data_IF_521162806813
#
_entry.id   IF_521162806813
#
_cell.length_a   1.000
_cell.length_b   1.000
_cell.length_c   1.000
_cell.angle_alpha   90.00
_cell.angle_beta   90.00
_cell.angle_gamma   90.00
#
_symmetry.space_group_name_H-M   'P 1'
#
loop_
_entity.id
_entity.type
_entity.pdbx_description
1 polymer ?
#
# COMPACT_ATOMS: atom_id res chain seq x y z
N UNK A 1 8.54 -0.60 8.95
CA UNK A 1 8.19 -2.29 9.41
C UNK A 1 9.26 -2.85 9.25
N UNK A 2 9.84 -3.64 10.20
CA UNK A 2 10.99 -4.78 10.01
C UNK A 2 10.71 -5.44 8.97
N UNK A 3 11.82 -5.68 7.86
CA UNK A 3 11.40 -6.69 7.27
C UNK A 3 11.13 -8.36 7.52
N UNK A 4 11.76 -8.95 8.72
CA UNK A 4 11.46 -10.00 9.29
C UNK A 4 9.63 -10.04 9.70
N UNK A 5 8.64 -9.15 10.12
CA UNK A 5 7.42 -8.90 10.32
C UNK A 5 6.56 -8.87 8.77
N UNK A 6 7.39 -8.84 7.39
CA UNK A 6 6.86 -8.86 6.34
C UNK A 6 6.07 -9.72 5.68
N UNK A 7 6.24 -10.98 6.20
CA UNK A 7 5.64 -12.44 5.56
C UNK A 7 3.90 -12.32 6.56
N UNK A 8 4.14 -11.72 7.58
CA UNK A 8 3.11 -12.04 8.12
C UNK A 8 2.37 -11.13 8.54
N UNK A 9 2.78 -9.54 8.15
CA UNK A 9 1.56 -8.56 7.84
C UNK A 9 1.19 -8.83 6.25
N UNK A 10 1.69 -9.29 5.41
CA UNK A 10 1.04 -9.85 4.23
C UNK A 10 0.17 -10.81 4.33
N UNK A 11 0.32 -11.71 4.79
CA UNK A 11 -0.82 -12.99 5.80
C UNK A 11 -1.90 -11.85 5.75
N UNK A 12 -1.92 -11.28 6.85
CA UNK A 12 -2.97 -10.45 7.88
C UNK A 12 -3.43 -9.16 6.69
N UNK A 13 -2.94 -8.57 5.73
CA UNK A 13 -3.93 -8.09 5.11
C UNK A 13 -4.34 -8.82 4.23
N UNK A 14 -4.13 -9.80 3.38
CA UNK A 14 -3.92 -10.96 2.88
C UNK A 14 -5.85 -11.64 3.19
N UNK A 15 -6.09 -11.51 4.56
CA UNK A 15 -7.01 -12.16 5.62
C UNK A 15 -8.26 -10.25 5.57
N UNK A 16 -7.57 -9.88 5.69
CA UNK A 16 -8.47 -8.52 5.63
C UNK A 16 -9.26 -7.93 4.45
N UNK A 17 -8.39 -8.39 3.03
CA UNK A 17 -8.60 -7.71 1.97
C UNK A 17 -10.09 -8.98 1.70
N UNK A 18 -9.78 -10.27 1.45
CA UNK A 18 -11.04 -11.43 1.35
C UNK A 18 -11.95 -10.91 2.44
N UNK A 19 -11.84 -10.83 3.63
CA UNK A 19 -13.17 -10.74 4.77
C UNK A 19 -13.71 -9.19 3.99
N UNK A 20 -13.34 -8.52 3.12
CA UNK A 20 -14.06 -7.32 2.62
C UNK A 20 -14.36 -7.50 1.39
N UNK A 21 -14.72 -9.12 0.75
CA UNK A 21 -14.91 -9.33 -0.34
C UNK A 21 -14.17 -8.79 -1.84
N UNK A 22 -13.08 -8.44 -1.50
CA UNK A 22 -11.95 -7.95 -2.57
C UNK A 22 -11.36 -9.15 -2.48
N UNK A 23 -10.65 -8.89 -4.14
CA UNK A 23 -9.77 -10.22 -4.50
C UNK A 23 -8.45 -9.65 -4.43
N UNK A 24 -7.23 -10.24 -3.44
CA UNK A 24 -5.90 -9.88 -3.62
C UNK A 24 -5.42 -10.08 -4.45
N UNK A 25 -4.57 -9.18 -5.78
CA UNK A 25 -3.86 -9.62 -6.73
C UNK A 25 -2.57 -9.26 -6.55
N UNK A 26 -1.74 -8.65 -5.61
CA UNK A 26 -0.86 -8.71 -5.01
C UNK A 26 -0.65 -7.55 -3.60
N UNK A 27 0.64 -7.88 -3.15
CA UNK A 27 0.94 -7.20 -1.64
C UNK A 27 2.11 -6.92 -1.45
N UNK A 28 2.99 -5.65 -1.66
CA UNK A 28 4.26 -5.63 -0.82
C UNK A 28 4.58 -4.55 0.12
N UNK A 29 4.96 -5.17 1.36
CA UNK A 29 5.65 -4.01 2.30
C UNK A 29 6.79 -3.43 1.99
N UNK A 30 7.11 -2.52 1.63
CA UNK A 30 8.58 -1.24 2.32
C UNK A 30 8.49 -1.33 3.69
N UNK A 31 9.56 -1.19 3.78
CA UNK A 31 9.57 -0.15 5.48
C UNK A 31 8.33 1.04 5.64
N UNK A 32 8.59 1.57 4.55
CA UNK A 32 8.45 2.93 5.11
C UNK A 32 6.88 3.30 4.21
N UNK A 33 6.11 2.30 3.26
CA UNK A 33 4.85 2.26 3.00
C UNK A 33 4.31 0.49 2.32
N UNK A 34 3.40 0.42 1.50
CA UNK A 34 2.81 -0.68 0.81
C UNK A 34 1.97 -0.43 -0.14
N UNK A 35 2.54 -1.40 -1.22
CA UNK A 35 1.59 -1.94 -2.14
C UNK A 35 0.49 -2.31 -1.89
N UNK A 36 -0.39 -2.67 -2.25
CA UNK A 36 -1.84 -3.47 -2.44
C UNK A 36 -2.82 -3.03 -3.60
N UNK A 37 -2.76 -4.45 -4.52
CA UNK A 37 -3.21 -4.59 -5.89
C UNK A 37 -3.96 -5.27 -5.44
N UNK A 38 -5.34 -5.10 -5.85
CA UNK A 38 -6.99 -5.53 -5.53
C UNK A 38 -7.95 -5.85 -7.13
N UNK A 39 -8.52 -6.59 -6.97
CA UNK A 39 -9.64 -6.78 -7.66
C UNK A 39 -11.13 -6.14 -7.23
N UNK A 40 -11.44 -5.06 -7.45
CA UNK A 40 -12.45 -4.29 -6.32
C UNK A 40 -14.12 -4.50 -7.19
N UNK A 41 -15.12 -4.99 -6.08
CA UNK A 41 -16.26 -4.70 -6.43
C UNK A 41 -16.92 -3.35 -6.58
N UNK A 42 -18.16 -2.89 -7.47
CA UNK A 42 -17.86 -1.85 -7.66
C UNK A 42 -18.94 -1.17 -6.29
N UNK A 43 -19.73 -2.00 -5.33
CA UNK A 43 -20.34 -2.12 -4.11
C UNK A 43 -19.54 -1.20 -2.98
N UNK A 44 -18.23 -1.62 -3.19
CA UNK A 44 -17.23 -1.68 -2.25
C UNK A 44 -17.19 0.04 -2.04
N UNK A 45 -16.70 0.87 -1.24
CA UNK A 45 -16.47 2.13 -1.15
C UNK A 45 -14.44 2.09 -1.00
N UNK A 46 -14.06 2.90 -1.79
CA UNK A 46 -12.76 2.71 -1.86
C UNK A 46 -11.72 3.34 -0.25
N UNK A 47 -12.74 4.14 0.09
CA UNK A 47 -12.16 5.27 1.19
C UNK A 47 -12.46 3.95 2.37
N UNK A 48 -13.82 3.76 2.53
CA UNK A 48 -14.35 2.81 3.75
C UNK A 48 -12.77 1.57 3.86
N UNK A 49 -12.72 0.74 2.86
CA UNK A 49 -11.94 0.16 2.44
C UNK A 49 -10.53 0.20 2.99
N UNK A 50 -9.60 1.34 2.41
CA UNK A 50 -8.46 1.55 2.87
C UNK A 50 -8.64 2.18 4.51
N UNK A 51 -9.29 2.71 4.49
CA UNK A 51 -9.59 2.94 6.07
C UNK A 51 -9.59 2.02 6.56
N UNK A 52 -10.36 0.92 6.70
CA UNK A 52 -10.40 -0.45 7.25
C UNK A 52 -9.38 -1.26 7.33
N UNK A 53 -8.55 -1.18 6.25
CA UNK A 53 -7.01 -1.91 6.06
C UNK A 53 -5.99 -1.58 7.06
N UNK A 54 -5.95 0.08 7.24
CA UNK A 54 -4.92 0.91 7.97
C UNK A 54 -5.35 0.58 9.30
N UNK A 55 -6.92 0.62 9.82
CA UNK A 55 -7.08 0.34 11.39
C UNK A 55 -6.53 -0.90 11.88
N UNK A 56 -6.83 -2.24 11.24
CA UNK A 56 -7.06 -3.25 11.80
C UNK A 56 -5.33 -3.48 11.38
N UNK A 57 -4.61 -3.24 10.58
CA UNK A 57 -3.28 -3.66 10.32
C UNK A 57 -2.65 -2.73 11.59
N UNK A 58 -3.20 -1.51 11.81
CA UNK A 58 -2.06 -0.92 12.29
C UNK A 58 -2.35 -1.45 13.89
N UNK A 59 -3.83 -1.58 14.22
CA UNK A 59 -4.35 -2.52 15.66
C UNK A 59 -3.25 -3.61 15.85
N UNK A 60 -3.44 -4.66 14.64
CA UNK A 60 -3.01 -5.59 14.76
C UNK A 60 -0.64 -5.70 14.77
N UNK A 61 -0.02 -4.48 14.31
CA UNK A 61 1.09 -4.19 14.54
C UNK A 61 1.55 -3.55 15.76
N UNK A 62 0.50 -2.93 16.50
CA UNK A 62 0.90 -2.75 17.70
C UNK A 62 0.48 -3.62 18.69
N UNK A 63 -0.18 -4.40 18.64
CA UNK A 63 -0.80 -6.22 19.45
C UNK A 63 0.97 -6.94 19.47
N UNK A 64 1.65 -6.53 18.10
CA UNK A 64 2.88 -7.52 17.76
C UNK A 64 4.05 -6.27 18.63
N UNK A 65 3.70 -5.51 19.13
CA UNK A 65 5.02 -4.40 19.73
C UNK A 65 5.69 -4.58 18.33
N UNK A 66 5.51 -4.92 16.77
CA UNK A 66 6.95 -4.42 15.96
C UNK A 66 7.66 -3.47 15.90
N UNK A 67 7.26 -2.46 16.25
CA UNK A 67 7.55 -1.13 16.16
C UNK A 67 8.52 -0.84 17.59
N UNK A 68 9.10 0.27 17.82
CA UNK A 68 9.60 0.73 19.62
C UNK A 68 9.13 1.71 19.65
N UNK A 69 8.68 2.59 19.30
CA UNK A 69 7.20 3.05 19.59
C UNK A 69 5.91 3.18 19.15
N UNK A 70 4.72 3.82 18.94
CA UNK A 70 3.54 3.57 18.63
C UNK A 70 3.39 4.13 16.94
N UNK A 71 3.11 2.40 17.01
CA UNK A 71 3.15 2.62 15.02
C UNK A 71 1.79 3.66 14.70
N UNK A 72 1.82 4.02 13.61
CA UNK A 72 0.58 5.00 12.97
C UNK A 72 0.85 4.72 11.27
N UNK A 73 0.04 3.99 10.66
CA UNK A 73 -0.47 4.52 8.88
C UNK A 73 -0.12 6.04 9.04
N UNK A 74 0.24 6.78 8.09
CA UNK A 74 0.08 8.68 7.74
C UNK A 74 -1.78 8.36 7.29
N UNK A 75 -2.40 9.69 7.37
CA UNK A 75 -3.32 9.51 7.11
C UNK A 75 -4.09 9.59 5.78
N UNK A 76 -3.20 10.26 4.78
CA UNK A 76 -3.39 9.91 3.32
C UNK A 76 -3.39 8.98 3.03
N UNK A 77 -3.20 8.36 1.58
CA UNK A 77 -3.40 7.10 0.52
C UNK A 77 -3.64 7.72 -0.77
N UNK A 78 -2.96 6.61 -1.91
CA UNK A 78 -3.41 6.76 -3.07
C UNK A 78 -3.69 5.33 -3.91
N UNK A 79 -4.32 5.58 -4.66
CA UNK A 79 -5.22 4.90 -5.64
C UNK A 79 -5.02 5.40 -6.85
N UNK A 80 -4.97 4.13 -7.51
CA UNK A 80 -4.92 4.18 -9.40
C UNK A 80 -5.16 2.77 -9.74
N UNK A 81 -5.81 3.14 -10.75
CA UNK A 81 -6.75 2.37 -11.55
C UNK A 81 -6.08 1.78 -12.66
N UNK A 82 -6.01 0.03 -12.86
CA UNK A 82 -5.65 0.08 -14.02
C UNK A 82 -6.66 -1.53 -15.16
N UNK A 83 -5.96 -1.52 -15.86
CA UNK A 83 -6.84 -2.21 -16.79
C UNK A 83 -6.59 -3.82 -16.81
N UNK A 84 -7.83 -4.50 -17.47
CA UNK A 84 -7.18 -6.12 -17.22
C UNK A 84 -5.96 -6.53 -18.00
N UNK A 85 -5.23 -6.10 -18.76
CA UNK A 85 -4.45 -6.05 -19.70
C UNK A 85 -2.78 -6.00 -18.94
N UNK A 86 -3.45 -5.13 -17.97
CA UNK A 86 -2.30 -4.72 -17.24
C UNK A 86 -1.76 -5.36 -16.14
N UNK A 87 -2.70 -6.38 -15.58
CA UNK A 87 -2.55 -7.15 -14.72
C UNK A 87 -1.13 -7.62 -13.91
N UNK A 88 -0.37 -8.68 -14.89
CA UNK A 88 0.57 -8.84 -14.75
C UNK A 88 1.88 -8.14 -14.70
N UNK A 89 1.41 -6.98 -15.43
CA UNK A 89 2.82 -6.09 -15.25
C UNK A 89 2.48 -5.29 -13.66
N UNK A 90 1.38 -5.21 -13.34
CA UNK A 90 1.28 -4.54 -11.99
C UNK A 90 1.56 -5.22 -10.59
N UNK A 91 1.38 -6.92 -10.85
CA UNK A 91 1.35 -7.53 -10.24
C UNK A 91 3.61 -7.74 -10.25
N UNK A 92 4.01 -8.23 -11.04
CA UNK A 92 5.72 -8.24 -11.22
C UNK A 92 5.89 -6.47 -10.95
N UNK A 93 5.63 -5.67 -11.00
CA UNK A 93 6.29 -4.33 -10.82
C UNK A 93 5.76 -3.95 -8.72
N UNK A 94 4.49 -4.74 -8.33
CA UNK A 94 4.50 -4.94 -6.80
C UNK A 94 5.57 -5.71 -6.10
N UNK A 95 5.89 -7.28 -7.23
CA UNK A 95 6.36 -8.33 -6.35
C UNK A 95 8.03 -7.71 -6.36
N UNK A 96 8.55 -6.69 -7.46
CA UNK A 96 9.64 -6.23 -7.16
C UNK A 96 10.10 -5.06 -6.86
N UNK A 97 9.22 -4.60 -5.82
CA UNK A 97 9.62 -3.31 -4.98
C UNK A 97 10.92 -3.53 -3.95
N UNK A 98 11.11 -4.05 -3.60
CA UNK A 98 12.64 -4.51 -2.98
C UNK A 98 13.80 -3.90 -4.21
N UNK A 99 13.83 -4.22 -5.20
CA UNK A 99 14.63 -4.16 -6.15
C UNK A 99 14.59 -2.67 -6.27
N UNK A 100 13.67 -2.32 -6.92
CA UNK A 100 13.14 -1.02 -7.29
C UNK A 100 13.44 0.19 -6.47
N UNK A 101 13.07 0.21 -5.31
CA UNK A 101 13.42 0.91 -4.04
C UNK A 101 15.49 1.09 -3.57
N UNK A 102 16.03 0.22 -4.58
CA UNK A 102 17.44 0.48 -4.03
C UNK A 102 17.81 1.55 -5.22
N UNK A 103 17.40 1.84 -5.97
CA UNK A 103 17.52 2.76 -7.39
C UNK A 103 16.56 4.19 -7.43
N UNK A 104 15.38 3.86 -6.26
CA UNK A 104 14.09 5.09 -6.43
C UNK A 104 13.53 5.31 -4.94
N UNK A 105 13.04 6.29 -4.23
CA UNK A 105 12.70 6.56 -3.27
C UNK A 105 11.32 6.47 -3.20
N UNK A 106 10.58 6.34 -2.62
CA UNK A 106 9.21 6.30 -2.09
C UNK A 106 9.23 7.89 -2.42
N UNK A 107 9.32 8.85 -2.52
CA UNK A 107 8.80 10.42 -3.00
C UNK A 107 8.61 10.20 -4.35
N UNK A 108 9.69 9.70 -4.69
CA UNK A 108 10.22 10.13 -6.27
C UNK A 108 8.77 9.07 -7.51
N UNK A 109 8.79 7.58 -6.66
CA UNK A 109 7.66 6.88 -7.31
C UNK A 109 6.51 7.30 -6.63
N UNK A 110 6.06 8.23 -5.84
CA UNK A 110 4.97 8.87 -5.54
C UNK A 110 4.70 10.04 -7.12
N UNK A 111 4.99 10.35 -6.91
CA UNK A 111 5.14 11.91 -7.99
C UNK A 111 5.01 11.05 -8.84
N UNK A 112 5.88 10.28 -9.55
CA UNK A 112 5.79 9.32 -10.97
C UNK A 112 4.29 9.08 -10.89
N UNK A 113 4.04 8.14 -10.50
CA UNK A 113 1.99 7.62 -10.66
C UNK A 113 1.49 8.86 -10.19
N UNK A 114 1.54 9.91 -9.60
CA UNK A 114 0.56 11.17 -9.80
C UNK A 114 0.70 11.59 -11.42
N UNK A 115 2.01 11.62 -11.89
CA UNK A 115 2.32 12.53 -13.38
C UNK A 115 1.88 11.38 -13.95
N UNK A 116 2.16 9.64 -14.21
CA UNK A 116 1.61 9.18 -15.03
C UNK A 116 -0.28 8.81 -15.12
N UNK A 117 -0.68 9.09 -14.19
CA UNK A 117 -2.19 8.60 -13.89
C UNK A 117 -2.71 10.18 -14.16
N UNK A 118 -2.29 11.27 -14.60
CA UNK A 118 -2.59 12.98 -14.85
C UNK A 118 -3.28 13.30 -13.63
N UNK A 119 -2.44 13.41 -12.29
CA UNK A 119 -3.39 13.76 -10.91
C UNK A 119 -2.88 15.00 -10.61
N UNK A 120 -3.28 15.82 -10.83
CA UNK A 120 -2.82 17.00 -10.21
C UNK A 120 -2.64 17.51 -8.87
N UNK A 121 -1.73 17.73 -8.48
CA UNK A 121 -1.23 17.83 -7.09
C UNK A 121 0.10 19.34 -6.83
N UNK A 122 -0.51 19.58 -5.93
CA UNK A 122 0.36 20.78 -5.28
C UNK A 122 1.60 19.88 -4.27
N UNK A 123 2.64 20.95 -4.16
CA UNK A 123 3.93 19.94 -3.56
C UNK A 123 3.78 20.08 -1.98
N UNK A 124 3.06 20.91 -1.52
CA UNK A 124 2.54 21.40 0.05
C UNK A 124 2.06 20.43 0.25
N UNK A 125 1.06 19.75 -0.51
CA UNK A 125 0.14 18.77 0.64
C UNK A 125 -0.13 17.22 -0.02
N UNK A 126 1.39 17.22 -0.49
CA UNK A 126 2.01 15.62 -0.52
C UNK A 126 2.31 15.04 0.94
N UNK A 127 2.55 13.69 0.86
CA UNK A 127 2.83 13.07 2.37
C UNK A 127 4.16 13.51 2.75
N UNK A 128 4.10 13.32 4.22
CA UNK A 128 5.32 13.06 4.68
C UNK A 128 6.19 11.69 4.44
N UNK A 129 7.07 12.26 3.68
CA UNK A 129 7.78 11.43 3.09
C UNK A 129 9.13 10.91 4.26
N UNK A 130 9.67 10.07 4.60
CA UNK A 130 10.73 9.12 5.45
C UNK A 130 12.10 9.44 4.57
N UNK A 131 12.82 9.65 3.67
CA UNK A 131 13.52 9.88 3.03
C UNK A 131 14.90 10.06 3.51
#
# INVERSE_FOLDING_TARGET
MPKQHKEELHKYITGLVKKRSATLLAVHCMPDHVHLFVGFKPILSTADFIKEIKVESNEFIQAKNWTPGKFAWQSGYGVFSYSRSQIDSVIRYINNQEAHHRKQTFHAEYLELLKKFEVDFDEKYLFEFLD
#
